data_IF_705934174429
#
_entry.id   IF_705934174429
#
_cell.length_a   1.000
_cell.length_b   1.000
_cell.length_c   1.000
_cell.angle_alpha   90.00
_cell.angle_beta   90.00
_cell.angle_gamma   90.00
#
_symmetry.space_group_name_H-M   'P 1'
#
loop_
_entity.id
_entity.type
_entity.pdbx_description
1 polymer ?
#
# COMPACT_ATOMS: atom_id res chain seq x y z
N UNK A 1 7.62 3.51 18.70
CA UNK A 1 7.04 3.57 17.32
C UNK A 1 7.70 2.73 16.29
N UNK A 2 6.99 2.34 15.82
CA UNK A 2 7.50 1.10 13.85
C UNK A 2 8.48 2.26 13.28
N UNK A 3 9.32 1.76 12.81
CA UNK A 3 9.76 2.43 11.90
C UNK A 3 9.24 2.24 10.21
N UNK A 4 8.27 2.70 9.65
CA UNK A 4 7.46 2.41 8.37
C UNK A 4 8.33 3.54 7.17
N UNK A 5 9.57 4.02 7.77
CA UNK A 5 10.30 4.61 6.36
C UNK A 5 11.06 4.10 5.49
N UNK A 6 10.83 2.26 5.41
CA UNK A 6 11.39 1.94 4.45
C UNK A 6 10.08 1.56 3.61
N UNK A 7 9.31 1.09 3.84
CA UNK A 7 7.82 1.76 2.84
C UNK A 7 7.15 2.73 2.36
N UNK A 8 7.45 3.96 2.87
CA UNK A 8 7.46 5.22 2.85
C UNK A 8 8.35 5.64 1.59
N UNK A 9 9.37 5.09 1.47
CA UNK A 9 10.52 4.93 0.84
C UNK A 9 10.51 4.37 -0.58
N UNK A 10 9.84 3.28 -0.16
CA UNK A 10 9.81 2.65 -1.52
C UNK A 10 8.58 2.44 -2.37
N UNK A 11 7.28 3.08 -2.08
CA UNK A 11 6.54 3.39 -2.22
C UNK A 11 6.51 4.77 -3.01
N UNK A 12 7.19 5.72 -2.43
CA UNK A 12 7.51 7.06 -2.97
C UNK A 12 8.39 6.72 -4.76
N UNK A 13 9.28 6.33 -4.58
CA UNK A 13 10.43 5.45 -5.52
C UNK A 13 9.41 5.14 -6.54
N UNK A 14 8.36 4.27 -6.24
CA UNK A 14 7.73 3.52 -7.36
C UNK A 14 6.90 4.41 -7.94
N UNK A 15 5.61 5.29 -7.17
CA UNK A 15 5.11 6.02 -7.75
C UNK A 15 5.67 7.71 -8.39
N UNK A 16 7.14 7.93 -8.11
CA UNK A 16 7.65 8.69 -9.08
C UNK A 16 8.01 8.19 -10.28
N UNK A 17 8.19 6.98 -10.71
CA UNK A 17 8.92 5.91 -11.48
C UNK A 17 7.69 5.57 -12.55
N UNK A 18 6.25 5.72 -11.80
CA UNK A 18 5.12 6.00 -12.56
C UNK A 18 4.35 7.16 -13.53
N UNK A 19 4.58 8.05 -12.35
CA UNK A 19 4.75 9.75 -13.33
C UNK A 19 5.46 9.55 -14.40
N UNK A 20 6.82 9.22 -14.22
CA UNK A 20 7.78 9.16 -15.59
C UNK A 20 7.46 8.65 -16.31
N UNK A 21 6.16 7.44 -16.41
CA UNK A 21 6.01 6.48 -17.54
C UNK A 21 5.75 7.10 -18.57
N UNK A 22 5.67 6.42 -20.18
CA UNK A 22 5.02 7.13 -20.98
C UNK A 22 3.74 6.45 -21.11
N UNK A 23 2.83 7.48 -21.52
CA UNK A 23 1.46 6.82 -21.60
C UNK A 23 0.89 5.30 -21.92
N UNK A 24 1.93 5.12 -23.17
CA UNK A 24 1.76 3.43 -23.81
C UNK A 24 2.24 2.39 -23.23
N UNK A 25 3.31 2.74 -21.98
CA UNK A 25 3.76 1.86 -20.82
C UNK A 25 2.73 1.87 -20.13
N UNK A 26 2.12 2.91 -19.28
CA UNK A 26 1.13 2.69 -18.44
C UNK A 26 0.13 2.14 -18.55
N UNK A 27 -0.19 2.12 -20.16
CA UNK A 27 -1.54 1.39 -20.90
C UNK A 27 -1.34 -0.09 -20.88
N UNK A 28 -0.12 -0.33 -21.39
CA UNK A 28 0.50 -1.56 -21.34
C UNK A 28 0.31 -2.86 -20.10
N UNK A 29 0.06 -2.21 -18.93
CA UNK A 29 -0.33 -2.84 -17.76
C UNK A 29 0.46 -2.36 -16.59
N UNK A 30 1.23 -1.41 -16.57
CA UNK A 30 1.88 -0.90 -15.25
C UNK A 30 0.62 -0.26 -14.48
N UNK A 31 0.07 0.66 -14.84
CA UNK A 31 -0.91 1.50 -14.42
C UNK A 31 -2.35 0.31 -13.52
N UNK A 32 -2.59 -0.71 -14.09
CA UNK A 32 -3.16 -1.86 -13.52
C UNK A 32 -2.66 -2.89 -12.57
N UNK A 33 -1.16 -3.13 -12.50
CA UNK A 33 -0.46 -3.38 -11.61
C UNK A 33 -0.40 -2.53 -10.55
N UNK A 34 -0.32 -1.68 -10.36
CA UNK A 34 0.14 0.00 -10.13
C UNK A 34 -1.22 0.21 -8.80
N UNK A 35 -2.41 -0.13 -9.73
CA UNK A 35 -3.66 0.03 -9.01
C UNK A 35 -3.91 -1.07 -8.18
N UNK A 36 -3.57 -2.21 -8.76
CA UNK A 36 -3.80 -3.61 -7.84
C UNK A 36 -3.52 -3.15 -6.49
N UNK A 37 -1.53 -3.06 -6.48
CA UNK A 37 -1.74 -2.56 -5.28
C UNK A 37 -1.61 -1.48 -4.51
N UNK A 38 -2.15 -0.68 -5.05
CA UNK A 38 -2.18 0.69 -4.10
C UNK A 38 -3.90 0.40 -3.52
N UNK A 39 -4.64 -0.82 -4.11
CA UNK A 39 -6.01 -1.23 -3.34
C UNK A 39 -5.55 -2.07 -2.35
N UNK A 40 -4.45 -2.97 -2.29
CA UNK A 40 -3.96 -4.05 -1.31
C UNK A 40 -3.61 -3.39 -0.30
N UNK A 41 -2.58 -2.40 -0.70
CA UNK A 41 -1.99 -1.51 0.39
C UNK A 41 -3.51 -0.89 1.29
N UNK A 42 -4.54 -0.02 0.99
CA UNK A 42 -5.55 0.41 1.35
C UNK A 42 -6.38 -0.30 2.13
N UNK A 43 -6.41 -1.88 1.59
CA UNK A 43 -7.36 -2.68 2.42
C UNK A 43 -6.56 -2.89 3.69
N UNK A 44 -5.25 -3.51 3.95
CA UNK A 44 -4.72 -3.44 4.50
C UNK A 44 -4.26 -2.04 6.28
N UNK A 45 -4.58 -1.26 5.33
CA UNK A 45 -4.70 0.04 6.07
C UNK A 45 -5.95 0.28 6.70
N UNK A 46 -6.74 0.25 6.62
CA UNK A 46 -8.75 -0.07 6.95
C UNK A 46 -8.20 -0.96 7.70
N UNK A 47 -7.75 -2.20 7.34
CA UNK A 47 -7.36 -3.56 8.50
C UNK A 47 -7.34 -3.18 9.93
N UNK A 48 -6.15 -2.55 9.74
CA UNK A 48 -5.28 -2.18 11.20
C UNK A 48 -6.23 -1.01 12.06
N UNK A 49 -7.22 -0.10 10.83
CA UNK A 49 -7.51 1.42 11.39
C UNK A 49 -9.10 0.40 12.10
N UNK A 50 -9.03 -0.35 11.72
CA UNK A 50 -10.56 -0.83 12.15
C UNK A 50 -10.22 -1.61 13.60
N UNK A 51 -9.11 -2.10 13.14
CA UNK A 51 -8.81 -3.78 14.75
C UNK A 51 -8.47 -2.21 15.92
N UNK A 52 -7.64 -1.00 15.68
CA UNK A 52 -7.27 -0.04 16.29
C UNK A 52 -8.98 0.66 16.80
N UNK A 53 -9.90 0.82 16.22
CA UNK A 53 -11.15 1.15 16.71
C UNK A 53 -12.05 -0.07 17.71
N UNK A 54 -11.75 -0.85 17.69
CA UNK A 54 -12.36 -1.81 18.24
C UNK A 54 -14.18 -1.88 17.26
N UNK A 55 -13.78 -1.70 16.12
CA UNK A 55 -15.31 -1.54 15.23
C UNK A 55 -15.08 -3.03 14.92
N UNK A 56 -16.04 -3.78 14.65
CA UNK A 56 -16.17 -5.09 13.80
C UNK A 56 -15.74 -4.73 12.18
N UNK A 57 -15.63 -5.93 11.69
CA UNK A 57 -15.07 -6.29 10.49
C UNK A 57 -16.14 -5.78 9.31
N UNK A 58 -16.35 -4.13 8.89
CA UNK A 58 -17.08 -3.59 7.83
C UNK A 58 -16.57 -3.70 6.41
N UNK A 59 -16.76 -4.20 5.32
CA UNK A 59 -16.21 -4.77 4.41
C UNK A 59 -15.14 -3.14 3.98
N UNK A 60 -14.11 -3.73 3.48
CA UNK A 60 -13.03 -2.58 3.28
C UNK A 60 -13.67 -1.82 1.91
N UNK A 61 -13.52 -0.50 2.02
CA UNK A 61 -13.83 0.91 1.28
C UNK A 61 -13.01 0.21 -0.26
N UNK A 62 -13.06 0.17 -1.43
CA UNK A 62 -12.40 -0.04 -2.42
C UNK A 62 -12.16 1.54 -3.31
N UNK A 63 -10.72 1.14 -3.11
CA UNK A 63 -10.02 2.54 -3.97
C UNK A 63 -10.50 2.23 -5.65
N UNK A 64 -11.05 3.50 -6.08
CA UNK A 64 -11.75 3.55 -7.39
C UNK A 64 -10.43 3.61 -8.49
N UNK A 65 -10.80 3.09 -9.32
CA UNK A 65 -9.65 3.16 -11.05
C UNK A 65 -10.15 4.66 -11.43
N UNK A 66 -9.31 5.78 -11.05
CA UNK A 66 -9.62 7.15 -11.10
C UNK A 66 -8.60 7.98 -12.45
N UNK A 67 -8.03 6.57 -12.89
CA UNK A 67 -7.72 6.91 -14.66
C UNK A 67 -5.76 6.35 -14.59
N UNK A 68 -4.81 6.16 -15.79
CA UNK A 68 -3.80 5.89 -15.80
C UNK A 68 -3.12 7.08 -15.27
N UNK A 69 -2.84 7.96 -15.54
CA UNK A 69 -2.07 9.16 -14.92
C UNK A 69 -1.78 9.42 -13.18
N UNK A 70 -2.80 9.07 -12.71
CA UNK A 70 -2.98 9.08 -11.19
C UNK A 70 -2.41 8.09 -9.97
N UNK A 71 -2.71 6.99 -10.98
CA UNK A 71 -1.78 5.32 -10.20
C UNK A 71 -1.17 5.90 -9.20
N UNK A 72 0.12 6.52 -10.05
CA UNK A 72 0.63 6.85 -8.83
C UNK A 72 1.00 7.48 -7.72
N UNK A 73 -0.10 8.57 -7.57
CA UNK A 73 -1.07 9.46 -7.02
C UNK A 73 -1.63 8.45 -5.50
N UNK A 74 -2.49 7.51 -6.40
CA UNK A 74 -3.22 6.45 -5.49
C UNK A 74 -2.07 5.39 -4.69
N UNK A 75 -1.14 4.99 -5.30
CA UNK A 75 -0.36 4.51 -4.79
C UNK A 75 0.85 4.46 -3.42
N UNK A 76 0.62 5.95 -3.48
CA UNK A 76 1.75 7.34 -2.63
C UNK A 76 0.31 7.21 -1.64
N UNK A 77 -0.11 7.95 -1.76
CA UNK A 77 -1.53 7.46 -0.68
C UNK A 77 -1.75 6.65 0.11
N UNK A 78 -2.35 5.15 -0.58
CA UNK A 78 -2.65 4.04 0.12
C UNK A 78 -1.07 3.87 1.02
N UNK A 79 0.06 3.95 0.60
CA UNK A 79 1.54 3.68 1.04
C UNK A 79 1.67 4.38 2.44
N UNK A 80 0.92 5.90 2.52
CA UNK A 80 1.43 6.82 3.01
C UNK A 80 0.07 6.17 4.33
N UNK A 81 -1.13 5.77 3.95
CA UNK A 81 -2.34 5.46 4.95
C UNK A 81 -1.68 4.37 6.03
N UNK A 82 -1.32 3.24 4.86
CA UNK A 82 -0.51 2.23 6.07
C UNK A 82 0.77 2.58 6.81
N UNK A 83 1.33 3.55 6.15
CA UNK A 83 2.83 3.70 7.41
C UNK A 83 1.90 4.80 8.67
N UNK A 84 1.00 4.83 8.26
CA UNK A 84 0.28 5.84 9.51
C UNK A 84 -0.33 4.78 10.40
N UNK A 85 -1.28 4.01 9.92
CA UNK A 85 -1.84 3.01 10.29
C UNK A 85 -1.00 1.76 11.38
N UNK A 86 -0.10 1.68 10.41
CA UNK A 86 1.37 1.22 11.04
C UNK A 86 2.02 1.92 12.34
N UNK A 87 2.03 2.90 12.15
CA UNK A 87 2.71 3.45 13.62
C UNK A 87 2.06 3.80 14.48
N UNK A 88 0.37 3.89 14.48
CA UNK A 88 -0.16 4.11 15.34
C UNK A 88 -1.01 2.69 15.88
N UNK A 89 -0.03 1.63 15.29
CA UNK A 89 -0.44 0.04 15.76
C UNK A 89 0.74 -0.55 17.15
N UNK A 90 -0.26 -0.72 17.96
CA UNK A 90 0.47 -1.15 19.24
C UNK A 90 1.51 -2.60 18.82
N UNK A 91 3.04 -2.47 19.23
CA UNK A 91 3.74 -3.32 18.84
C UNK A 91 3.61 -4.98 19.14
N UNK A 92 2.88 -5.55 19.40
CA UNK A 92 1.99 -6.83 19.89
C UNK A 92 0.78 -6.80 19.10
N UNK A 93 0.14 -7.77 18.55
CA UNK A 93 -1.06 -7.76 18.25
C UNK A 93 -1.99 -8.26 19.32
N UNK A 94 -3.18 -8.00 19.05
CA UNK A 94 -3.91 -7.69 20.80
C UNK A 94 -5.13 -9.10 20.57
N UNK A 95 -4.64 -9.97 19.32
CA UNK A 95 -5.04 -11.31 18.88
C UNK A 95 -4.28 -12.47 18.71
N UNK A 96 -4.06 -13.11 19.30
CA UNK A 96 -3.06 -14.13 18.83
C UNK A 96 -2.58 -14.71 17.58
N UNK A 97 -3.62 -14.56 16.66
CA UNK A 97 -3.41 -15.06 15.45
C UNK A 97 -3.21 -13.91 14.16
N UNK A 98 -3.30 -12.46 14.72
CA UNK A 98 -3.53 -11.69 13.77
C UNK A 98 -1.51 -11.71 13.91
N UNK A 99 -0.59 -11.30 12.48
CA UNK A 99 0.24 -10.88 12.61
C UNK A 99 0.91 -9.58 13.34
N UNK A 100 1.91 -9.62 13.21
CA UNK A 100 2.95 -8.72 14.22
C UNK A 100 2.92 -6.95 13.00
N UNK A 101 2.91 -6.02 13.51
CA UNK A 101 2.95 -4.98 12.60
C UNK A 101 4.34 -5.03 11.50
N UNK A 102 5.16 -4.99 12.34
CA UNK A 102 6.58 -5.46 11.84
C UNK A 102 7.09 -6.30 10.81
N UNK A 103 5.80 -7.41 10.38
CA UNK A 103 5.73 -8.41 9.74
C UNK A 103 4.73 -7.78 8.57
N UNK A 104 3.89 -7.18 8.66
CA UNK A 104 2.69 -6.42 7.63
C UNK A 104 3.55 -5.19 6.88
N UNK A 105 4.64 -4.48 7.63
CA UNK A 105 5.33 -3.82 7.48
C UNK A 105 6.56 -4.44 6.32
N UNK A 106 7.30 -5.48 6.78
CA UNK A 106 7.95 -6.47 5.69
C UNK A 106 7.34 -6.82 4.36
N UNK A 107 5.97 -7.24 4.63
CA UNK A 107 5.12 -8.23 3.87
C UNK A 107 5.04 -7.13 2.49
N UNK A 108 4.65 -5.95 3.04
CA UNK A 108 4.40 -4.55 1.92
C UNK A 108 5.50 -4.04 1.10
N UNK A 109 6.28 -3.56 1.86
CA UNK A 109 7.58 -3.49 1.35
C UNK A 109 8.36 -4.39 0.34
N UNK A 110 8.00 -5.58 0.37
CA UNK A 110 8.15 -6.68 -0.55
C UNK A 110 7.53 -6.82 -1.90
N UNK A 111 5.80 -6.63 -1.32
CA UNK A 111 4.87 -6.49 -2.62
C UNK A 111 5.00 -5.20 -3.14
N UNK A 112 5.82 -3.66 -2.71
CA UNK A 112 5.58 -2.68 -3.34
C UNK A 112 6.99 -3.36 -4.46
N UNK A 113 7.84 -3.70 -4.19
CA UNK A 113 9.30 -4.20 -4.80
C UNK A 113 8.82 -5.11 -5.82
N UNK A 114 8.09 -5.87 -5.94
CA UNK A 114 7.93 -7.05 -6.59
C UNK A 114 6.96 -6.42 -7.76
N UNK A 115 6.00 -5.68 -7.44
CA UNK A 115 5.03 -4.51 -8.34
C UNK A 115 6.11 -3.55 -8.91
N UNK A 116 6.83 -2.91 -8.42
CA UNK A 116 7.66 -2.03 -9.09
C UNK A 116 8.67 -3.05 -10.35
N UNK A 117 8.96 -4.45 -9.91
CA UNK A 117 10.01 -5.01 -10.74
C UNK A 117 8.78 -4.86 -12.29
N UNK A 118 7.53 -5.75 -12.20
CA UNK A 118 6.86 -6.86 -12.65
C UNK A 118 6.01 -5.04 -13.80
N UNK A 119 6.22 -4.17 -13.01
CA UNK A 119 5.78 -2.47 -13.75
C UNK A 119 6.42 -2.26 -15.02
N UNK A 120 8.03 -2.69 -14.69
CA UNK A 120 8.97 -1.97 -15.19
C UNK A 120 10.04 -2.77 -16.59
N UNK A 121 9.28 -4.22 -16.40
CA UNK A 121 9.30 -5.26 -17.44
C UNK A 121 8.81 -5.23 -18.49
#
# INVERSE_FOLDING_TARGET
MLDTSPLTAAVERFADRLRAMPQSRLQQGAAAQALELARELSVRAQALEAAQQGAGAAPARDMPDAGVFVVGDQLAVAGTDLAEALRAAPAESPRETAKAPSEVLDEAVRLVEQAQVRATR
#
